data_IF_012422954678
#
_entry.id   IF_012422954678
#
_cell.length_a   1.000
_cell.length_b   1.000
_cell.length_c   1.000
_cell.angle_alpha   90.00
_cell.angle_beta   90.00
_cell.angle_gamma   90.00
#
_symmetry.space_group_name_H-M   'P 1'
#
loop_
_entity.id
_entity.type
_entity.pdbx_description
1 polymer ?
#
# COMPACT_ATOMS: atom_id res chain seq x y z
N UNK A 1 -0.65 5.27 20.75
CA UNK A 1 -1.67 3.85 21.05
C UNK A 1 -1.03 3.06 21.54
N UNK A 2 -1.06 2.23 22.87
CA UNK A 2 -0.61 1.12 23.96
C UNK A 2 -1.17 -0.04 23.61
N UNK A 3 -1.84 -0.32 22.41
CA UNK A 3 -2.85 -1.80 21.74
C UNK A 3 -1.46 -2.17 21.35
N UNK A 4 -1.57 -3.77 22.01
CA UNK A 4 -0.52 -4.94 22.06
C UNK A 4 -0.90 -5.58 20.66
N UNK A 5 0.11 -5.30 19.79
CA UNK A 5 -0.05 -6.49 18.69
C UNK A 5 0.12 -8.01 18.94
N UNK A 6 -0.73 -8.59 18.53
CA UNK A 6 -1.05 -9.99 18.79
C UNK A 6 -0.11 -10.98 17.80
N UNK A 7 -0.45 -10.27 16.53
CA UNK A 7 -0.39 -10.97 15.20
C UNK A 7 0.22 -10.07 14.46
N UNK A 8 1.64 -10.08 13.62
CA UNK A 8 2.29 -9.74 12.78
C UNK A 8 1.22 -9.55 11.57
N UNK A 9 1.10 -8.82 10.48
CA UNK A 9 0.59 -9.25 9.29
C UNK A 9 1.13 -8.21 8.35
N UNK A 10 2.03 -9.26 6.90
CA UNK A 10 2.60 -8.83 6.18
C UNK A 10 1.67 -7.79 5.18
N UNK A 11 0.46 -8.09 4.90
CA UNK A 11 -0.40 -7.24 4.29
C UNK A 11 -0.99 -6.34 4.95
N UNK A 12 -1.31 -5.36 4.68
CA UNK A 12 -2.25 -4.37 5.00
C UNK A 12 -3.05 -3.91 4.31
N UNK A 13 -4.53 -4.44 4.89
CA UNK A 13 -5.77 -4.73 4.00
C UNK A 13 -6.27 -2.67 3.49
N UNK A 14 -5.72 -2.14 4.43
CA UNK A 14 -6.10 -0.33 3.82
C UNK A 14 -6.30 -0.34 2.75
N UNK A 15 -5.12 -0.56 1.80
CA UNK A 15 -5.04 -0.03 0.12
C UNK A 15 -6.19 -0.61 -0.38
N UNK A 16 -6.97 -1.54 0.17
CA UNK A 16 -7.94 -2.77 -0.48
C UNK A 16 -9.43 -2.03 -0.83
N UNK A 17 -9.50 -1.32 0.34
CA UNK A 17 -10.76 -0.68 1.22
C UNK A 17 -10.84 0.59 1.04
N UNK A 18 -9.89 1.40 1.32
CA UNK A 18 -10.11 3.59 1.60
C UNK A 18 -9.39 3.90 0.59
N UNK A 19 -10.10 5.21 0.36
CA UNK A 19 -9.02 6.17 -0.27
C UNK A 19 -9.56 7.31 1.05
N UNK A 20 -8.44 7.82 0.90
CA UNK A 20 -8.30 8.82 2.21
C UNK A 20 -8.13 10.53 1.58
N UNK A 21 -9.23 11.33 1.26
CA UNK A 21 -9.14 12.47 0.28
C UNK A 21 -8.50 13.52 1.64
N UNK A 22 -7.48 14.25 1.22
CA UNK A 22 -6.84 15.17 1.97
C UNK A 22 -7.32 16.59 1.73
N UNK A 23 -7.09 17.77 2.74
CA UNK A 23 -7.94 18.95 2.41
C UNK A 23 -7.23 19.72 1.09
N UNK A 24 -6.10 19.54 0.71
CA UNK A 24 -5.22 19.88 -0.32
C UNK A 24 -5.76 19.50 -1.80
N UNK A 25 -6.68 17.95 -1.85
CA UNK A 25 -7.39 17.53 -2.87
C UNK A 25 -6.40 16.29 -3.18
N UNK A 26 -5.17 16.32 -2.36
CA UNK A 26 -4.03 14.79 -2.24
C UNK A 26 -5.00 13.89 -1.87
N UNK A 27 -4.78 12.37 -2.60
CA UNK A 27 -5.53 11.28 -2.05
C UNK A 27 -4.29 10.51 -1.44
N UNK A 28 -4.54 9.72 -0.47
CA UNK A 28 -3.52 8.62 0.18
C UNK A 28 -4.39 7.73 0.24
N UNK A 29 -3.97 5.91 0.21
CA UNK A 29 -4.14 4.59 0.03
C UNK A 29 -4.89 4.51 1.47
N UNK A 30 -4.60 5.49 2.69
CA UNK A 30 -4.75 4.54 3.73
C UNK A 30 -4.96 6.41 4.39
N UNK A 31 -5.76 5.76 5.40
CA UNK A 31 -6.21 6.96 6.25
C UNK A 31 -5.50 7.29 7.51
N UNK A 32 -4.16 6.76 8.37
CA UNK A 32 -3.27 6.78 8.71
C UNK A 32 -1.67 7.48 7.91
N UNK A 33 -1.85 7.48 6.85
CA UNK A 33 -0.52 7.93 5.83
C UNK A 33 -0.99 9.68 6.37
N UNK A 34 -0.81 10.81 7.45
CA UNK A 34 -0.76 11.62 8.12
C UNK A 34 0.15 12.45 7.15
N UNK A 35 1.47 12.06 6.66
CA UNK A 35 2.92 12.74 6.11
C UNK A 35 2.40 12.86 4.98
N UNK A 36 1.09 12.36 3.95
CA UNK A 36 1.42 12.35 2.52
C UNK A 36 2.42 11.49 1.89
N UNK A 37 2.89 10.60 2.50
CA UNK A 37 4.33 9.95 1.72
C UNK A 37 4.03 9.26 0.30
N UNK A 38 2.55 8.72 0.34
CA UNK A 38 1.68 7.85 -0.44
C UNK A 38 0.81 8.22 -1.77
N UNK A 39 1.21 9.54 -1.74
CA UNK A 39 0.64 10.25 -2.77
C UNK A 39 0.40 9.31 -3.74
N UNK A 40 -1.34 8.47 -4.46
CA UNK A 40 -1.81 8.06 -5.36
C UNK A 40 -2.92 8.54 -6.33
N UNK A 41 -3.19 10.21 -6.26
CA UNK A 41 -3.99 10.61 -6.81
C UNK A 41 -4.52 11.83 -6.54
N UNK A 42 -5.15 13.23 -7.30
CA UNK A 42 -5.47 14.19 -6.81
C UNK A 42 -6.88 14.67 -7.30
N UNK A 43 -8.00 14.75 -6.33
CA UNK A 43 -9.14 15.12 -6.41
C UNK A 43 -9.81 15.84 -7.53
N UNK A 44 -8.97 16.94 -7.32
CA UNK A 44 -9.31 18.41 -7.67
C UNK A 44 -9.11 17.95 -9.47
N UNK A 45 -8.37 16.63 -9.86
CA UNK A 45 -7.99 16.30 -11.15
C UNK A 45 -8.27 15.22 -11.74
N UNK A 46 -8.82 14.33 -10.83
CA UNK A 46 -9.44 12.68 -11.19
C UNK A 46 -10.51 12.25 -10.10
N UNK A 47 -11.30 11.93 -10.81
CA UNK A 47 -12.52 11.03 -9.96
C UNK A 47 -11.98 10.17 -9.09
N UNK A 48 -12.53 9.64 -8.37
CA UNK A 48 -12.06 8.40 -7.43
C UNK A 48 -12.71 7.15 -8.21
N UNK A 49 -13.25 7.06 -8.77
CA UNK A 49 -12.86 5.79 -10.09
C UNK A 49 -11.35 5.94 -10.67
N UNK A 50 -11.06 6.87 -11.14
CA UNK A 50 -9.99 6.89 -11.98
C UNK A 50 -8.51 6.94 -11.08
N UNK A 51 -8.55 7.32 -9.76
CA UNK A 51 -7.64 7.10 -8.73
C UNK A 51 -7.74 5.53 -8.21
N UNK A 52 -8.88 5.01 -7.99
CA UNK A 52 -9.10 3.60 -7.36
C UNK A 52 -8.47 2.80 -8.46
N UNK A 53 -8.87 2.92 -9.74
CA UNK A 53 -8.66 2.27 -10.86
C UNK A 53 -7.33 2.36 -11.13
N UNK A 54 -6.15 3.51 -11.01
CA UNK A 54 -5.13 3.97 -11.50
C UNK A 54 -4.02 3.06 -11.05
N UNK A 55 -2.93 3.70 -12.12
CA UNK A 55 -2.34 2.50 -11.57
C UNK A 55 -0.76 2.97 -10.36
N UNK A 56 -1.41 3.99 -9.32
CA UNK A 56 -0.48 4.20 -8.53
C UNK A 56 -0.50 3.16 -7.11
N UNK A 57 -2.42 3.20 -7.31
CA UNK A 57 -2.61 2.24 -5.67
C UNK A 57 -2.98 0.82 -6.69
N UNK A 58 -2.59 0.38 -7.91
CA UNK A 58 -2.39 -0.98 -8.45
C UNK A 58 -1.29 -1.53 -8.36
N UNK A 59 0.14 -0.42 -8.52
CA UNK A 59 1.23 -0.98 -7.98
C UNK A 59 1.43 -1.08 -6.15
N UNK A 60 0.92 -0.22 -5.76
CA UNK A 60 0.98 -0.76 -4.51
C UNK A 60 0.35 -1.63 -3.82
N UNK A 61 -0.98 -2.13 -4.34
CA UNK A 61 -1.86 -3.35 -4.05
C UNK A 61 -0.51 -4.47 -4.34
N UNK A 62 -0.24 -4.46 -5.57
CA UNK A 62 1.00 -5.76 -6.05
C UNK A 62 1.79 -5.68 -5.28
N UNK A 63 2.81 -4.69 -4.67
CA UNK A 63 3.50 -4.37 -3.76
C UNK A 63 3.41 -5.45 -2.56
N UNK A 64 2.45 -5.25 -2.01
CA UNK A 64 1.84 -5.40 -1.08
C UNK A 64 1.61 -6.73 -0.81
N UNK A 65 1.15 -7.27 -1.96
CA UNK A 65 0.69 -8.71 -2.24
C UNK A 65 1.78 -9.61 -2.56
N UNK A 66 2.62 -9.09 -3.06
CA UNK A 66 3.72 -9.51 -2.84
C UNK A 66 5.02 -9.64 -1.44
N UNK A 67 4.09 -9.09 -0.69
CA UNK A 67 4.91 -8.95 0.74
C UNK A 67 5.96 -8.14 0.50
N UNK A 68 6.26 -7.19 -0.03
CA UNK A 68 7.54 -6.24 -0.45
C UNK A 68 6.68 -4.75 0.83
N UNK A 69 6.04 -5.04 1.84
CA UNK A 69 5.28 -3.86 2.66
C UNK A 69 6.61 -3.27 3.50
N UNK A 70 7.45 -4.27 3.95
CA UNK A 70 8.87 -3.17 4.52
C UNK A 70 9.83 -2.87 3.68
N UNK A 71 9.46 -2.81 2.36
CA UNK A 71 10.29 -1.79 1.14
C UNK A 71 9.70 -0.38 1.05
N UNK A 72 8.07 -0.33 1.17
CA UNK A 72 7.32 1.09 1.10
C UNK A 72 7.80 1.39 2.14
N UNK A 73 7.93 2.98 1.79
CA UNK A 73 8.26 3.98 2.46
C UNK A 73 7.63 4.42 3.79
N UNK A 74 6.46 4.68 3.71
CA UNK A 74 5.36 4.45 5.16
C UNK A 74 4.96 3.20 5.56
N UNK A 75 5.11 2.34 4.89
CA UNK A 75 4.11 1.52 5.20
C UNK A 75 5.33 0.16 5.88
N UNK A 76 6.64 0.21 5.92
CA UNK A 76 7.98 -0.43 6.63
C UNK A 76 7.88 -0.21 7.93
N UNK A 77 7.06 1.05 8.37
CA UNK A 77 7.66 0.74 9.81
C UNK A 77 5.94 1.25 10.49
N UNK A 78 4.88 0.90 10.45
CA UNK A 78 3.59 1.41 10.36
C UNK A 78 3.31 -0.01 11.37
N UNK A 79 2.28 0.21 12.19
CA UNK A 79 1.40 -0.76 12.74
C UNK A 79 0.03 -0.95 13.32
N UNK A 80 -0.44 -0.47 11.70
CA UNK A 80 -1.78 -0.15 11.73
C UNK A 80 -2.43 -1.87 11.51
N UNK A 81 -2.28 -2.16 10.67
CA UNK A 81 -2.89 -3.54 10.45
C UNK A 81 -2.31 -4.24 11.37
N UNK A 82 -1.60 -4.36 12.18
CA UNK A 82 -1.62 -5.42 13.58
C UNK A 82 -2.64 -4.33 14.55
N UNK A 83 -3.40 -3.57 14.40
CA UNK A 83 -3.80 -2.51 15.71
C UNK A 83 -5.60 -2.22 15.45
N UNK A 84 -5.33 -1.55 14.05
CA UNK A 84 -6.60 -1.19 13.66
C UNK A 84 -7.33 -2.00 12.49
N UNK A 85 -7.38 -3.42 12.35
CA UNK A 85 -8.05 -3.98 11.18
C UNK A 85 -8.24 -5.58 11.99
N UNK A 86 -8.83 -6.36 11.65
CA UNK A 86 -9.27 -7.75 11.77
C UNK A 86 -9.29 -8.38 11.04
N UNK A 87 -9.18 -8.23 9.82
CA UNK A 87 -9.09 -8.99 8.30
C UNK A 87 -6.99 -8.92 8.11
N UNK A 88 -7.39 -10.23 7.35
CA UNK A 88 -5.80 -10.85 7.34
C UNK A 88 -5.54 -11.40 5.90
N UNK A 89 -5.16 -11.21 5.28
CA UNK A 89 -4.68 -11.82 4.06
C UNK A 89 -4.06 -12.38 3.60
N UNK A 90 -2.71 -12.48 4.74
CA UNK A 90 -1.50 -13.20 4.57
C UNK A 90 -1.78 -14.49 4.08
N UNK A 91 -2.58 -15.20 4.17
CA UNK A 91 -2.66 -16.60 3.90
C UNK A 91 -3.55 -16.55 2.39
N UNK A 92 -3.96 -15.53 1.66
CA UNK A 92 -4.61 -15.52 0.63
C UNK A 92 -3.90 -14.45 -0.54
N UNK A 93 -2.77 -14.76 -0.38
CA UNK A 93 -2.17 -13.49 -1.61
C UNK A 93 -2.57 -14.32 -2.74
N UNK A 94 -1.99 -15.47 -3.76
CA UNK A 94 -2.14 -15.65 -4.67
C UNK A 94 -4.01 -15.52 -5.47
N UNK A 95 -4.67 -15.79 -4.18
CA UNK A 95 -6.03 -15.66 -4.95
C UNK A 95 -6.74 -14.28 -4.70
N UNK A 96 -5.54 -13.30 -4.38
CA UNK A 96 -6.03 -12.10 -4.47
C UNK A 96 -4.97 -11.24 -5.48
N UNK A 97 -4.12 -12.19 -5.68
CA UNK A 97 -3.50 -11.48 -6.70
C UNK A 97 -3.92 -11.75 -8.22
N UNK A 98 -5.04 -12.78 -7.97
CA UNK A 98 -5.99 -13.21 -9.39
C UNK A 98 -7.14 -12.59 -9.34
N UNK A 99 -7.45 -12.03 -8.47
CA UNK A 99 -9.13 -11.44 -8.05
C UNK A 99 -8.91 -9.58 -8.86
N UNK A 100 -7.52 -9.22 -8.21
CA UNK A 100 -7.01 -8.04 -9.07
C UNK A 100 -6.98 -7.97 -10.38
N UNK A 101 -6.53 -9.67 -10.85
CA UNK A 101 -6.13 -9.54 -12.33
C UNK A 101 -4.96 -8.96 -12.56
N UNK A 102 -3.76 -9.16 -11.46
CA UNK A 102 -2.52 -8.64 -11.87
C UNK A 102 -1.81 -9.83 -12.92
N UNK A 103 -0.78 -9.38 -13.64
CA UNK A 103 -0.41 -9.79 -15.20
C UNK A 103 0.90 -10.52 -14.21
N UNK A 104 1.28 -11.43 -14.61
CA UNK A 104 2.92 -11.58 -14.61
C UNK A 104 3.69 -10.67 -14.60
N UNK A 105 3.97 -9.43 -15.37
CA UNK A 105 4.64 -9.00 -16.39
C UNK A 105 4.65 -7.46 -14.47
N UNK A 106 3.15 -7.34 -13.99
CA UNK A 106 3.45 -6.21 -13.14
C UNK A 106 3.95 -7.09 -11.56
N UNK A 107 3.78 -8.24 -11.84
CA UNK A 107 4.43 -9.03 -10.68
C UNK A 107 5.42 -9.15 -10.67
N UNK A 108 6.24 -9.62 -11.58
CA UNK A 108 7.59 -9.74 -12.18
C UNK A 108 8.87 -8.44 -12.22
N UNK A 109 7.89 -7.37 -12.81
CA UNK A 109 8.24 -6.38 -13.05
C UNK A 109 8.84 -5.16 -11.92
N UNK A 110 9.32 -4.20 -12.55
CA UNK A 110 9.63 -2.84 -11.65
C UNK A 110 8.54 -2.36 -10.83
N UNK A 111 8.41 -2.03 -9.70
CA UNK A 111 7.25 -1.59 -8.60
C UNK A 111 7.73 -0.20 -8.21
N UNK A 112 7.28 1.30 -8.34
CA UNK A 112 7.21 2.39 -8.21
C UNK A 112 7.20 2.66 -6.76
N UNK A 113 6.64 2.07 -6.14
CA UNK A 113 6.63 1.78 -4.26
C UNK A 113 8.09 1.42 -3.99
N UNK A 114 8.57 0.32 -4.66
CA UNK A 114 10.13 -0.41 -3.57
C UNK A 114 11.22 0.58 -3.93
N UNK A 115 11.34 0.75 -2.77
CA UNK A 115 12.58 1.65 -2.17
C UNK A 115 13.74 0.84 -3.28
N UNK A 116 14.18 1.56 -4.45
CA UNK A 116 15.76 0.48 -4.61
C UNK A 116 17.03 1.02 -3.60
N UNK A 117 17.31 -0.18 -3.61
CA UNK A 117 18.59 0.08 -2.65
C UNK A 117 19.51 0.47 -3.01
N UNK A 118 19.44 1.79 -3.26
CA UNK A 118 20.88 2.55 -3.14
C UNK A 118 21.87 1.92 -1.86
N UNK A 119 22.78 1.55 -2.61
CA UNK A 119 23.93 0.92 -1.60
C UNK A 119 25.08 2.19 -1.23
N UNK A 120 24.28 3.03 -0.18
CA UNK A 120 24.92 3.67 0.74
C UNK A 120 26.06 3.20 1.32
N UNK A 121 27.28 2.88 0.40
CA UNK A 121 28.65 3.01 0.94
C UNK A 121 28.80 3.95 2.38
N UNK A 122 28.60 3.33 3.04
CA UNK A 122 29.07 4.02 4.55
C UNK A 122 30.75 5.02 4.53
N UNK A 123 29.89 6.22 4.13
CA UNK A 123 31.92 6.92 4.57
C UNK A 123 32.11 6.63 6.12
#
# INVERSE_FOLDING_TARGET
YDQKIKTYKEICPFIFMYLHFNWDGTVSPCTLDWPKKENIGNSIEQSSKEIWGGHSLRSLQIAMLKGERDKINFCNNCSAPMVCVEEDLDGVKPEMLEAIGASDEEINGNNMWIKSISLETNG
#
